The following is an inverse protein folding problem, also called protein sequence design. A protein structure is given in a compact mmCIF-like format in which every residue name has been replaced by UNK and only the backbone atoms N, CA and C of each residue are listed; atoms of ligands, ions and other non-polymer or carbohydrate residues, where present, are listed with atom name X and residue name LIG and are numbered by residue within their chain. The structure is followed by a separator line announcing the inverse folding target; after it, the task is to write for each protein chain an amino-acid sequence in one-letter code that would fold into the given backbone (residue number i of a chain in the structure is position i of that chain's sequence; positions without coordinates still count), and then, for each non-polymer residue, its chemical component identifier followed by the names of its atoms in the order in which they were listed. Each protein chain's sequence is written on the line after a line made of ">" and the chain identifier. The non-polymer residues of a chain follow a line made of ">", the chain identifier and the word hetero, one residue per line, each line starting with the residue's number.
data_IF_570071985616
#
_entry.id   IF_570071985616
#
_cell.length_a   1.000
_cell.length_b   1.000
_cell.length_c   1.000
_cell.angle_alpha   90.00
_cell.angle_beta   90.00
_cell.angle_gamma   90.00
#
_symmetry.space_group_name_H-M   'P 1'
#
loop_
_entity.id
_entity.type
_entity.pdbx_description
1 polymer ?
#
# COMPACT_ATOMS: atom_id res chain seq x y z
N UNK A 1 9.75 14.79 10.41
CA UNK A 1 8.60 15.41 11.24
C UNK A 1 7.96 15.54 12.09
N UNK A 2 8.13 14.73 13.12
CA UNK A 2 7.81 14.96 14.76
C UNK A 2 8.79 16.45 15.14
N UNK A 3 9.91 16.21 15.20
CA UNK A 3 10.28 17.19 15.65
C UNK A 3 10.35 18.43 15.24
N UNK A 4 9.72 18.46 13.95
CA UNK A 4 9.37 20.02 13.06
C UNK A 4 8.69 20.68 13.68
N UNK A 5 7.45 19.82 13.97
CA UNK A 5 5.98 20.10 14.10
C UNK A 5 5.40 20.67 15.97
N UNK A 6 6.88 19.83 16.45
CA UNK A 6 7.11 20.18 18.24
C UNK A 6 7.86 21.91 17.85
N UNK A 7 8.85 22.06 17.33
CA UNK A 7 9.58 23.22 17.25
C UNK A 7 9.14 24.25 16.86
N UNK A 8 8.04 24.28 15.65
CA UNK A 8 6.81 25.11 15.08
C UNK A 8 6.10 25.53 16.32
N UNK A 9 5.37 24.16 16.82
CA UNK A 9 4.39 24.81 17.88
C UNK A 9 5.38 25.57 19.11
N UNK A 10 6.61 25.38 19.59
CA UNK A 10 6.97 26.17 20.45
C UNK A 10 7.56 27.69 19.92
N UNK A 11 7.29 27.65 18.97
CA UNK A 11 7.87 28.75 17.95
C UNK A 11 6.43 29.87 18.10
N UNK A 12 5.17 28.87 18.34
CA UNK A 12 4.19 29.65 18.56
C UNK A 12 3.33 29.83 16.97
N UNK A 13 3.31 28.61 16.31
CA UNK A 13 2.62 28.74 14.69
C UNK A 13 1.23 27.93 14.92
N UNK A 14 0.61 28.44 14.20
CA UNK A 14 -1.00 28.83 14.11
C UNK A 14 -1.11 27.55 13.10
N UNK A 15 -0.49 27.01 12.33
CA UNK A 15 -0.85 25.91 11.25
C UNK A 15 0.29 25.73 10.67
N UNK A 16 0.62 24.46 9.75
CA UNK A 16 1.76 24.44 9.15
C UNK A 16 1.41 23.70 7.56
N UNK A 17 2.06 24.00 6.77
CA UNK A 17 2.50 23.68 5.56
C UNK A 17 3.15 23.08 5.17
N UNK A 18 3.15 21.33 5.12
CA UNK A 18 4.19 20.39 5.19
C UNK A 18 4.50 20.79 3.03
N UNK A 19 5.52 20.79 2.42
CA UNK A 19 6.23 20.18 1.20
C UNK A 19 6.83 19.37 1.00
N UNK A 20 5.77 17.95 0.43
CA UNK A 20 6.54 16.81 0.98
C UNK A 20 5.64 15.73 -0.22
N UNK A 21 6.54 15.28 -1.33
CA UNK A 21 6.17 14.19 -2.23
C UNK A 21 5.22 13.42 -2.00
N UNK A 22 4.30 12.82 -2.80
CA UNK A 22 3.39 11.60 -2.54
C UNK A 22 3.77 10.87 -1.75
N UNK A 23 2.75 10.87 -0.37
CA UNK A 23 3.12 9.44 0.89
C UNK A 23 1.83 9.21 0.90
N UNK A 24 1.98 8.07 1.11
CA UNK A 24 0.47 6.94 1.70
C UNK A 24 0.25 7.27 3.06
N UNK A 25 0.84 7.70 3.99
CA UNK A 25 0.06 8.18 5.67
C UNK A 25 -0.22 9.67 5.64
N UNK A 26 -1.54 9.15 6.40
CA UNK A 26 -2.16 10.36 7.32
C UNK A 26 -1.54 10.60 8.82
N UNK A 27 -1.14 9.16 8.98
CA UNK A 27 -1.00 9.03 10.89
C UNK A 27 0.22 10.39 11.40
N UNK A 28 1.44 10.65 9.91
CA UNK A 28 1.98 11.49 10.99
C UNK A 28 1.37 13.52 11.35
N UNK A 29 0.15 13.05 10.57
CA UNK A 29 -0.45 14.68 10.90
C UNK A 29 -1.36 14.46 12.42
N UNK A 30 -1.52 12.93 13.19
CA UNK A 30 -1.66 13.12 14.30
C UNK A 30 -0.82 13.87 15.40
N UNK A 31 0.44 13.68 14.89
CA UNK A 31 0.77 14.89 15.33
C UNK A 31 0.95 16.33 15.82
N UNK A 32 -0.27 17.03 14.55
CA UNK A 32 -0.33 17.85 14.94
C UNK A 32 -1.39 19.08 16.15
N UNK A 33 -2.34 17.48 16.09
CA UNK A 33 -3.01 17.56 17.55
C UNK A 33 -4.33 18.39 16.60
N UNK A 34 -4.49 19.50 17.61
CA UNK A 34 -5.87 21.15 17.42
C UNK A 34 -4.96 21.77 16.36
N UNK A 35 -3.64 21.80 15.93
CA UNK A 35 -3.11 22.63 14.81
C UNK A 35 -3.66 22.45 13.60
N UNK A 36 -3.88 23.17 12.53
CA UNK A 36 -3.79 22.50 11.49
C UNK A 36 -2.50 22.47 10.50
N UNK A 37 -2.81 21.27 10.17
CA UNK A 37 -1.71 20.82 9.27
C UNK A 37 -2.14 20.67 7.86
N UNK A 38 -1.50 20.88 6.84
CA UNK A 38 -1.96 20.00 5.79
C UNK A 38 -0.50 19.79 4.59
N UNK A 39 -0.36 18.73 4.04
CA UNK A 39 0.26 18.14 3.14
C UNK A 39 -0.57 18.77 1.45
N UNK A 40 1.17 19.22 1.09
CA UNK A 40 1.25 19.74 -0.80
C UNK A 40 2.64 18.97 -1.03
N UNK A 41 2.04 19.11 -2.67
CA UNK A 41 3.19 18.49 -2.86
C UNK A 41 4.06 19.66 -3.28
N UNK A 42 5.29 19.57 -3.97
CA UNK A 42 5.97 20.41 -4.11
C UNK A 42 5.83 21.50 -5.48
N UNK A 43 5.05 21.54 -6.03
CA UNK A 43 4.83 22.47 -7.49
C UNK A 43 3.65 23.32 -6.51
N UNK A 44 2.36 23.06 -5.46
CA UNK A 44 1.82 23.23 -5.07
C UNK A 44 2.84 24.29 -3.79
N UNK A 45 3.78 23.49 -3.17
CA UNK A 45 5.00 24.45 -1.74
C UNK A 45 5.41 25.68 -2.46
N UNK A 46 5.79 25.65 -3.80
CA UNK A 46 6.29 26.49 -4.90
C UNK A 46 5.49 27.54 -5.18
N UNK A 47 4.55 27.18 -5.64
CA UNK A 47 3.54 28.54 -5.27
C UNK A 47 3.13 29.38 -4.57
N UNK A 48 2.77 28.63 -3.59
CA UNK A 48 2.71 29.28 -2.35
C UNK A 48 3.62 29.89 -1.70
N UNK A 49 5.15 29.49 -2.18
CA UNK A 49 6.37 29.85 -1.46
C UNK A 49 6.16 31.53 -2.13
N UNK A 50 6.06 31.32 -3.27
CA UNK A 50 6.02 32.58 -4.49
C UNK A 50 5.30 33.39 -4.16
N UNK A 51 3.98 33.33 -3.65
CA UNK A 51 3.05 34.12 -3.45
C UNK A 51 3.36 34.84 -1.81
N UNK A 52 3.92 34.17 -1.14
CA UNK A 52 4.30 35.07 0.20
C UNK A 52 5.54 35.92 -0.01
N UNK A 53 6.65 35.46 -0.89
CA UNK A 53 7.84 36.08 -1.46
C UNK A 53 6.82 37.96 -1.93
N UNK A 54 6.14 38.00 -2.83
CA UNK A 54 5.82 38.43 -3.79
C UNK A 54 4.38 39.90 -2.68
N UNK A 55 3.80 38.88 -1.45
CA UNK A 55 2.85 39.45 -0.35
C UNK A 55 3.11 38.89 1.02
N UNK A 56 3.64 40.36 2.05
CA UNK A 56 4.10 39.59 2.82
C UNK A 56 2.57 39.87 3.92
N UNK A 57 1.49 40.08 3.45
CA UNK A 57 0.20 39.89 4.52
C UNK A 57 -0.89 38.93 3.45
N UNK A 58 0.16 37.79 2.70
CA UNK A 58 -0.90 36.65 2.64
C UNK A 58 -1.77 35.64 3.80
N UNK A 59 -2.74 35.90 3.06
CA UNK A 59 -3.62 35.16 4.27
C UNK A 59 -4.19 33.68 3.63
N UNK A 60 -3.90 32.73 4.65
CA UNK A 60 -4.25 31.34 4.05
C UNK A 60 -5.71 30.81 4.50
N UNK A 61 -6.30 30.27 4.20
CA UNK A 61 -7.89 30.07 4.64
C UNK A 61 -7.39 27.98 4.83
N UNK A 62 -7.31 27.71 5.80
CA UNK A 62 -7.55 25.87 5.89
C UNK A 62 -9.36 25.44 5.92
N UNK A 63 -9.67 24.75 5.45
CA UNK A 63 -10.91 24.04 5.60
C UNK A 63 -10.83 22.88 6.40
N UNK A 64 -11.89 22.65 6.78
CA UNK A 64 -11.83 21.06 7.26
C UNK A 64 -11.90 19.82 6.38
N UNK A 65 -10.83 18.68 6.45
CA UNK A 65 -10.50 18.14 5.45
C UNK A 65 -11.90 16.99 5.00
N UNK A 66 -11.84 16.70 3.77
CA UNK A 66 -12.74 15.87 2.68
C UNK A 66 -12.38 14.64 2.34
N UNK A 67 -13.02 13.72 2.31
CA UNK A 67 -13.02 12.59 1.67
C UNK A 67 -13.25 12.61 0.13
N UNK A 68 -12.32 12.20 -0.40
CA UNK A 68 -12.98 12.49 -2.52
C UNK A 68 -13.20 11.07 -2.50
N UNK A 69 -14.35 10.26 -3.44
CA UNK A 69 -13.98 8.85 -3.83
C UNK A 69 -14.56 9.28 -5.15
N UNK A 70 -14.25 8.00 -5.95
CA UNK A 70 -14.61 8.33 -7.64
C UNK A 70 -13.22 8.47 -8.91
N UNK A 71 -13.84 8.20 -10.00
CA UNK A 71 -12.58 8.26 -11.04
C UNK A 71 -11.76 9.26 -10.85
N UNK A 72 -12.05 10.55 -10.06
CA UNK A 72 -11.23 11.78 -10.80
C UNK A 72 -9.53 11.49 -8.98
N UNK A 73 -10.04 10.37 -8.44
CA UNK A 73 -9.07 9.82 -7.49
C UNK A 73 -7.95 8.97 -8.19
N UNK A 74 -7.09 9.11 -8.33
CA UNK A 74 -6.14 7.84 -8.74
C UNK A 74 -5.39 7.08 -7.58
N UNK A 75 -6.26 6.22 -8.26
CA UNK A 75 -6.14 4.03 -7.79
C UNK A 75 -6.40 3.56 -8.02
N UNK A 76 -5.94 2.43 -7.91
CA UNK A 76 -5.17 1.75 -6.61
C UNK A 76 -3.66 2.29 -7.15
N UNK A 77 -2.88 2.96 -6.02
CA UNK A 77 -1.61 3.16 -6.23
C UNK A 77 -0.58 1.80 -5.02
N UNK A 78 1.25 1.50 -5.44
CA UNK A 78 1.44 0.83 -4.52
C UNK A 78 2.39 2.21 -3.67
N UNK A 79 1.64 1.71 -2.46
CA UNK A 79 2.66 2.44 -1.60
C UNK A 79 3.98 2.74 -1.29
N UNK A 80 4.47 4.20 -0.89
CA UNK A 80 6.18 3.97 -0.82
C UNK A 80 7.08 3.49 -0.07
N UNK A 81 6.36 3.54 1.49
CA UNK A 81 6.41 2.15 2.25
C UNK A 81 6.27 0.33 1.78
N UNK A 82 5.81 0.13 0.82
CA UNK A 82 5.67 -1.52 0.56
C UNK A 82 7.13 -1.68 -0.10
N UNK A 83 7.76 -2.82 0.83
CA UNK A 83 8.95 -3.39 0.57
C UNK A 83 8.42 -4.14 -1.29
N UNK A 84 9.38 -3.75 -2.29
CA UNK A 84 9.61 -4.66 -3.22
C UNK A 84 10.77 -5.62 -3.21
N UNK A 85 10.12 -6.15 -4.43
CA UNK A 85 11.38 -7.86 -4.75
C UNK A 85 12.96 -7.09 -5.36
N UNK A 86 13.14 -7.75 -5.93
CA UNK A 86 13.29 -9.03 -5.95
C UNK A 86 13.47 -9.77 -4.25
N UNK A 87 12.95 -10.60 -3.88
CA UNK A 87 13.83 -11.12 -2.84
C UNK A 87 14.87 -11.63 -2.20
N UNK A 88 15.93 -10.83 -1.84
CA UNK A 88 17.41 -11.28 -1.49
C UNK A 88 17.46 -12.93 -0.73
N UNK A 89 16.10 -13.34 -0.22
CA UNK A 89 16.08 -14.73 0.11
C UNK A 89 15.89 -15.71 -0.42
N UNK A 90 14.58 -15.61 -1.70
CA UNK A 90 14.36 -16.04 -2.63
C UNK A 90 14.53 -15.68 -4.03
N UNK A 91 15.37 -15.62 -4.56
CA UNK A 91 15.33 -14.28 -5.95
C UNK A 91 14.43 -15.07 -6.98
N UNK A 92 14.67 -16.03 -7.71
CA UNK A 92 13.85 -17.16 -8.23
C UNK A 92 12.57 -16.97 -8.04
N UNK A 93 11.91 -16.91 -7.05
CA UNK A 93 10.11 -16.91 -6.71
C UNK A 93 10.09 -14.70 -6.23
N UNK A 94 8.81 -14.56 -7.79
CA UNK A 94 8.66 -13.40 -7.72
C UNK A 94 8.02 -12.70 -6.01
N UNK A 95 8.33 -11.58 -5.60
CA UNK A 95 7.57 -11.23 -4.36
C UNK A 95 7.60 -9.63 -4.41
N UNK A 96 6.35 -9.07 -4.13
CA UNK A 96 5.23 -9.78 -3.56
C UNK A 96 4.29 -10.59 -4.60
N UNK A 97 3.93 -11.47 -3.53
CA UNK A 97 2.53 -12.00 -4.11
C UNK A 97 1.37 -11.42 -4.55
N UNK A 98 0.74 -10.61 -3.94
CA UNK A 98 -0.61 -9.96 -4.72
C UNK A 98 -0.34 -8.30 -3.52
N UNK A 99 -0.89 -7.58 -4.17
CA UNK A 99 -1.42 -6.37 -3.44
C UNK A 99 -3.06 -6.07 -2.97
N UNK A 100 -3.07 -5.15 -1.83
CA UNK A 100 -3.94 -4.95 -1.25
C UNK A 100 -3.92 -3.65 -0.65
N UNK A 101 -5.15 -3.52 0.11
CA UNK A 101 -5.36 -1.92 0.70
C UNK A 101 -4.63 -1.77 1.94
N UNK A 102 -4.16 -1.02 2.07
CA UNK A 102 -3.05 -0.55 3.32
C UNK A 102 -2.53 0.53 3.75
N UNK A 103 -2.79 1.65 2.95
CA UNK A 103 -2.62 2.80 3.07
C UNK A 103 -3.90 3.52 3.78
N UNK A 104 -3.49 4.57 4.71
CA UNK A 104 -4.99 5.01 5.46
C UNK A 104 -6.22 4.14 6.06
N UNK A 105 -5.87 3.29 6.46
CA UNK A 105 -6.79 2.14 6.74
C UNK A 105 -7.66 2.20 8.24
N UNK A 106 -9.06 2.45 8.16
CA UNK A 106 -9.54 2.67 9.20
C UNK A 106 -9.91 1.77 9.99
N UNK A 107 -9.37 1.42 11.15
CA UNK A 107 -9.59 0.17 11.87
C UNK A 107 -9.93 -0.16 13.59
N UNK A 108 -10.18 -0.18 14.51
CA UNK A 108 -10.52 -0.64 15.93
C UNK A 108 -9.25 -0.41 16.56
N UNK A 109 -8.94 0.16 17.58
CA UNK A 109 -7.60 0.69 18.35
C UNK A 109 -8.73 0.69 19.88
N UNK A 110 -8.64 -0.33 20.27
CA UNK A 110 -8.94 -0.47 22.01
C UNK A 110 -10.95 -0.03 21.67
N UNK A 111 -11.08 0.84 22.50
CA UNK A 111 -12.28 2.09 22.34
C UNK A 111 -12.54 3.01 21.37
N UNK A 112 -11.70 3.05 20.30
CA UNK A 112 -11.69 3.71 19.41
C UNK A 112 -11.26 3.20 18.00
N UNK A 113 -11.43 4.03 17.15
CA UNK A 113 -10.98 3.69 15.57
C UNK A 113 -10.18 4.95 15.27
N UNK A 114 -8.78 4.47 14.69
CA UNK A 114 -8.33 5.38 14.31
C UNK A 114 -7.12 4.80 12.73
N UNK A 115 -6.94 5.65 11.90
CA UNK A 115 -6.11 5.13 10.47
C UNK A 115 -4.66 4.73 10.98
N UNK A 116 -4.49 4.01 10.40
CA UNK A 116 -3.05 3.05 9.90
C UNK A 116 -2.95 3.10 8.60
N UNK A 117 -1.67 3.18 8.54
CA UNK A 117 -0.80 2.61 6.88
C UNK A 117 0.21 1.44 6.87
N UNK A 118 0.17 0.62 6.25
CA UNK A 118 1.26 -0.83 6.54
C UNK A 118 0.82 -1.69 5.45
N UNK A 119 1.56 -2.62 4.80
CA UNK A 119 1.22 -4.15 4.65
C UNK A 119 0.98 -4.60 5.73
N UNK A 120 0.96 -4.28 7.29
CA UNK A 120 0.17 -5.03 8.05
C UNK A 120 -1.37 -4.52 7.42
N UNK A 121 -1.52 -3.73 7.10
CA UNK A 121 -3.15 -2.88 6.78
C UNK A 121 -3.69 -4.46 5.44
N UNK A 122 -2.49 -4.03 4.95
CA UNK A 122 -3.07 -4.98 3.70
C UNK A 122 -3.15 -6.51 3.66
N UNK A 123 -2.63 -7.21 4.47
CA UNK A 123 -2.09 -8.21 5.07
C UNK A 123 -3.49 -9.16 5.60
N UNK A 124 -4.61 -8.09 6.47
CA UNK A 124 -5.66 -8.54 6.90
C UNK A 124 -7.00 -9.12 5.80
N UNK A 125 -6.75 -7.72 4.58
CA UNK A 125 -7.87 -7.72 3.65
C UNK A 125 -7.46 -9.14 3.23
N UNK A 126 -6.53 -9.31 2.97
CA UNK A 126 -5.76 -10.78 1.98
C UNK A 126 -6.44 -11.67 2.76
N UNK A 127 -6.35 -11.73 3.78
CA UNK A 127 -6.42 -13.49 4.61
C UNK A 127 -7.75 -13.34 4.93
N UNK A 128 -8.89 -12.24 5.25
CA UNK A 128 -10.27 -12.23 5.06
C UNK A 128 -10.57 -12.93 4.00
N UNK A 129 -10.27 -12.32 2.81
CA UNK A 129 -10.42 -13.28 1.20
C UNK A 129 -10.44 -14.46 0.89
N UNK A 130 -9.18 -14.80 1.63
CA UNK A 130 -8.47 -16.09 1.92
C UNK A 130 -9.33 -17.04 2.76
N UNK A 131 -9.68 -16.34 3.76
CA UNK A 131 -10.57 -17.34 4.39
C UNK A 131 -11.92 -17.68 4.05
N UNK A 132 -12.46 -16.43 3.35
CA UNK A 132 -14.16 -16.47 2.73
C UNK A 132 -13.54 -17.53 1.35
N UNK A 133 -12.74 -17.43 0.49
CA UNK A 133 -12.57 -18.40 -0.59
C UNK A 133 -12.46 -19.98 0.22
N UNK A 134 -11.93 -19.96 1.13
CA UNK A 134 -11.72 -21.41 2.01
C UNK A 134 -12.86 -21.93 2.51
N UNK A 135 -14.05 -20.96 3.05
CA UNK A 135 -15.50 -21.37 3.27
C UNK A 135 -16.02 -21.88 1.94
N UNK A 136 -16.37 -20.93 0.81
CA UNK A 136 -16.53 -21.38 -0.35
C UNK A 136 -16.27 -22.86 -0.99
N UNK A 137 -14.66 -22.85 -0.72
CA UNK A 137 -14.50 -24.03 -2.27
C UNK A 137 -13.19 -25.16 -0.63
N UNK A 138 -14.23 -25.76 0.31
CA UNK A 138 -13.72 -25.93 1.61
C UNK A 138 -12.68 -27.04 1.39
N UNK A 139 -12.36 -27.78 0.21
CA UNK A 139 -11.68 -28.54 -0.34
C UNK A 139 -10.68 -27.93 -1.44
N UNK A 140 -10.62 -26.74 -1.16
CA UNK A 140 -8.96 -25.82 -1.68
C UNK A 140 -8.21 -26.22 -0.91
N UNK A 141 -6.44 -25.98 -1.36
CA UNK A 141 -5.41 -26.47 -0.77
C UNK A 141 -5.41 -25.10 -0.56
N UNK A 142 -3.99 -24.48 0.53
CA UNK A 142 -3.78 -23.07 0.25
C UNK A 142 -2.98 -22.45 -0.96
N UNK A 143 -2.44 -23.32 -1.66
CA UNK A 143 -1.75 -22.73 -2.90
C UNK A 143 -2.85 -22.58 -4.09
N UNK A 144 -3.82 -23.63 -3.86
CA UNK A 144 -4.90 -23.22 -5.08
C UNK A 144 -5.60 -21.96 -4.21
N UNK A 145 -6.05 -21.65 -3.13
CA UNK A 145 -6.25 -20.10 -2.49
C UNK A 145 -5.28 -19.58 -3.09
N UNK A 146 -4.17 -19.21 -3.09
CA UNK A 146 -3.19 -18.73 -3.15
C UNK A 146 -3.00 -18.01 -4.72
N UNK A 147 -3.06 -19.11 -5.33
CA UNK A 147 -3.49 -19.03 -6.94
C UNK A 147 -4.21 -18.62 -7.38
N UNK A 148 -5.52 -18.66 -7.00
CA UNK A 148 -6.79 -18.26 -7.19
C UNK A 148 -6.71 -16.53 -6.90
N UNK A 149 -5.78 -16.22 -5.75
CA UNK A 149 -5.97 -14.81 -5.63
C UNK A 149 -4.92 -13.93 -6.54
N UNK A 150 -3.95 -14.48 -6.86
CA UNK A 150 -2.47 -13.96 -7.82
C UNK A 150 -3.49 -14.20 -9.36
N UNK A 151 -3.56 -15.09 -9.69
CA UNK A 151 -4.34 -15.08 -11.34
C UNK A 151 -5.25 -14.55 -11.05
N UNK A 152 -6.41 -13.95 -10.70
CA UNK A 152 -7.39 -13.20 -10.77
C UNK A 152 -7.49 -11.68 -10.23
N UNK A 153 -5.70 -11.39 -10.16
CA UNK A 153 -5.73 -9.83 -9.78
C UNK A 153 -5.72 -9.23 -10.96
N UNK A 154 -5.99 -7.80 -10.26
CA UNK A 154 -5.75 -6.60 -11.33
C UNK A 154 -4.45 -5.66 -11.36
N UNK A 155 -4.31 -5.65 -12.27
CA UNK A 155 -3.31 -5.07 -12.49
C UNK A 155 -3.25 -3.87 -13.46
N UNK A 156 -4.30 -3.16 -13.82
CA UNK A 156 -4.30 -1.91 -14.37
C UNK A 156 -5.60 -1.12 -14.22
N UNK A 157 -6.16 0.04 -13.97
CA UNK A 157 -7.31 0.62 -13.80
C UNK A 157 -7.66 1.47 -15.16
N UNK A 158 -8.60 0.84 -15.41
CA UNK A 158 -9.23 1.19 -16.82
C UNK A 158 -8.43 0.98 -18.24
N UNK A 159 -7.36 0.78 -18.13
CA UNK A 159 -6.68 0.44 -19.37
C UNK A 159 -5.13 1.67 -18.87
N UNK A 160 -5.19 1.81 -17.52
CA UNK A 160 -4.07 2.74 -17.42
C UNK A 160 -2.87 1.96 -16.24
N UNK A 161 -2.06 2.12 -16.37
CA UNK A 161 -0.67 1.68 -15.57
C UNK A 161 -1.04 1.52 -13.55
N UNK A 162 -0.55 0.69 -13.15
CA UNK A 162 -0.99 1.45 -11.97
C UNK A 162 0.70 2.10 -11.26
N UNK A 163 0.99 3.07 -10.82
CA UNK A 163 2.12 3.33 -10.24
C UNK A 163 2.33 3.05 -8.74
N UNK A 164 3.74 2.74 -8.24
CA UNK A 164 4.46 3.09 -7.85
C UNK A 164 5.22 4.31 -6.75
N UNK A 165 4.41 4.88 -6.16
CA UNK A 165 4.86 6.01 -5.08
C UNK A 165 6.28 5.58 -4.72
N UNK A 166 6.68 6.91 -4.50
CA UNK A 166 8.44 6.45 -4.77
C UNK A 166 9.30 7.75 -5.10
N UNK A 167 10.74 7.99 -5.14
CA UNK A 167 10.77 9.13 -5.51
C UNK A 167 12.65 8.82 -6.64
N UNK A 168 12.15 8.56 -8.22
CA UNK A 168 11.08 9.44 -8.72
C UNK A 168 9.77 7.87 -8.09
N UNK A 169 8.55 8.58 -8.63
CA UNK A 169 7.29 8.10 -8.96
C UNK A 169 7.82 6.97 -10.08
N UNK A 170 7.86 5.85 -10.50
CA UNK A 170 7.76 4.87 -11.26
C UNK A 170 6.03 4.00 -12.05
N UNK A 171 6.54 3.90 -13.07
CA UNK A 171 5.28 2.72 -13.45
C UNK A 171 5.36 1.48 -12.93
N UNK A 172 4.26 1.28 -11.99
CA UNK A 172 4.70 0.18 -11.09
C UNK A 172 4.75 -1.25 -11.97
N UNK A 173 5.64 -2.26 -11.58
CA UNK A 173 6.18 -3.88 -11.94
C UNK A 173 5.57 -4.62 -11.16
N UNK A 174 5.93 -6.31 -11.87
CA UNK A 174 5.39 -7.18 -10.65
C UNK A 174 6.23 -7.35 -9.41
N UNK A 175 7.32 -6.57 -9.52
CA UNK A 175 8.16 -6.66 -8.03
C UNK A 175 7.36 -5.79 -7.12
N UNK A 176 6.78 -4.71 -7.69
CA UNK A 176 6.00 -3.94 -6.92
C UNK A 176 4.61 -4.58 -5.76
N UNK A 177 4.18 -5.30 -7.11
CA UNK A 177 2.50 -5.63 -6.54
C UNK A 177 2.11 -7.20 -7.14
N UNK A 178 3.22 -8.18 -7.56
CA UNK A 178 3.19 -9.52 -7.60
C UNK A 178 2.15 -9.88 -9.21
N UNK A 179 0.70 -10.41 -8.62
CA UNK A 179 -0.20 -10.35 -9.44
C UNK A 179 -1.09 -9.31 -9.34
N UNK A 180 -1.07 -8.59 -8.57
CA UNK A 180 -2.08 -7.19 -8.93
C UNK A 180 -2.43 -6.95 -7.37
N UNK A 181 -3.25 -6.28 -7.61
CA UNK A 181 -4.61 -6.02 -6.58
C UNK A 181 -5.75 -7.01 -6.45
N UNK A 182 -5.81 -7.71 -5.13
CA UNK A 182 -7.07 -8.83 -5.29
C UNK A 182 -8.13 -8.00 -5.63
N UNK A 183 -8.97 -9.69 -6.37
CA UNK A 183 -10.34 -8.98 -6.89
C UNK A 183 -11.17 -9.95 -6.06
N UNK A 184 -11.51 -10.03 -5.35
CA UNK A 184 -12.61 -11.19 -4.60
C UNK A 184 -13.23 -11.65 -5.56
N UNK A 185 -14.48 -11.19 -5.82
CA UNK A 185 -15.29 -11.66 -7.02
C UNK A 185 -14.54 -12.45 -7.62
N UNK A 186 -13.57 -11.97 -8.49
CA UNK A 186 -13.01 -12.83 -9.66
C UNK A 186 -12.22 -14.21 -9.07
N UNK A 187 -11.58 -14.26 -7.23
CA UNK A 187 -10.60 -15.15 -7.16
C UNK A 187 -11.95 -16.30 -6.96
N UNK A 188 -13.61 -16.19 -6.65
CA UNK A 188 -14.17 -17.57 -6.50
C UNK A 188 -14.55 -18.66 -7.58
N UNK A 189 -14.43 -17.93 -8.96
CA UNK A 189 -13.92 -19.00 -9.68
C UNK A 189 -12.59 -18.19 -10.68
N UNK A 190 -11.54 -18.76 -10.15
CA UNK A 190 -10.31 -18.53 -10.94
C UNK A 190 -10.35 -18.94 -12.65
N UNK A 191 -11.01 -20.32 -12.64
CA UNK A 191 -11.29 -20.73 -14.19
C UNK A 191 -10.13 -22.20 -14.00
N UNK A 192 -8.84 -21.63 -13.48
CA UNK A 192 -7.80 -22.46 -13.40
C UNK A 192 -6.89 -22.14 -12.22
N UNK A 193 -6.25 -23.27 -11.59
CA UNK A 193 -5.35 -22.76 -10.26
C UNK A 193 -4.10 -23.69 -10.17
N UNK A 194 -2.93 -23.43 -9.85
CA UNK A 194 -1.35 -23.79 -9.80
C UNK A 194 -1.43 -24.73 -8.79
N UNK A 195 -1.67 -25.93 -8.61
CA UNK A 195 -1.63 -26.45 -7.24
C UNK A 195 -0.42 -27.07 -6.90
N UNK A 196 0.13 -27.21 -5.77
CA UNK A 196 1.48 -27.48 -5.45
C UNK A 196 1.24 -28.25 -3.88
N UNK A 197 1.38 -29.72 -4.07
CA UNK A 197 1.72 -30.29 -2.56
C UNK A 197 2.47 -30.05 -1.62
N UNK A 198 2.69 -30.63 -0.18
CA UNK A 198 3.49 -30.54 0.62
C UNK A 198 4.95 -30.86 0.13
N UNK A 199 4.85 -32.22 -0.34
CA UNK A 199 5.64 -32.82 -0.40
C UNK A 199 7.01 -32.38 -2.03
N UNK A 200 6.43 -31.16 -2.75
CA UNK A 200 7.16 -30.31 -3.53
C UNK A 200 7.96 -29.17 -2.75
N UNK A 201 6.98 -28.41 -1.66
CA UNK A 201 7.64 -27.86 -1.12
C UNK A 201 8.96 -28.13 0.09
N UNK A 202 8.80 -29.77 0.00
CA UNK A 202 9.66 -30.58 1.05
C UNK A 202 11.07 -30.79 0.00
N UNK A 203 10.72 -31.11 -1.05
CA UNK A 203 11.53 -31.66 -2.21
C UNK A 203 12.52 -30.51 -2.55
N UNK A 204 11.60 -28.89 -2.49
CA UNK A 204 12.26 -27.99 -3.00
C UNK A 204 13.30 -27.24 -2.04
N UNK A 205 12.64 -27.53 -0.85
CA UNK A 205 13.56 -26.95 0.67
C UNK A 205 14.73 -28.13 0.71
N UNK A 206 14.49 -29.19 1.03
CA UNK A 206 15.79 -30.54 0.85
C UNK A 206 17.08 -29.72 -0.72
N UNK A 207 16.50 -29.97 -1.38
CA UNK A 207 17.00 -29.08 -2.82
C UNK A 207 18.04 -28.06 -2.17
N UNK A 208 17.85 -26.76 -1.68
CA UNK A 208 18.05 -25.40 -1.62
C UNK A 208 19.27 -25.48 -0.70
N UNK A 209 18.72 -26.49 0.55
CA UNK A 209 19.86 -26.52 1.79
C UNK A 209 20.64 -27.66 1.67
N UNK A 210 20.83 -28.30 -0.05
CA UNK A 210 21.85 -29.20 -0.52
C UNK A 210 21.81 -30.66 0.44
N UNK A 211 20.32 -30.88 0.45
CA UNK A 211 20.35 -32.09 1.45
C UNK A 211 20.31 -33.35 0.55
N UNK A 212 19.64 -32.98 -0.63
CA UNK A 212 19.59 -34.12 -2.14
C UNK A 212 19.72 -33.58 -3.38
N UNK A 213 19.94 -34.41 -4.04
CA UNK A 213 20.39 -33.98 -5.51
C UNK A 213 18.52 -33.93 -6.21
N UNK A 214 19.15 -32.25 -7.16
CA UNK A 214 17.58 -32.14 -7.57
C UNK A 214 17.61 -32.03 -8.48
N UNK A 215 16.56 -33.59 -9.04
CA UNK A 215 15.90 -33.07 -10.70
C UNK A 215 15.06 -32.26 -10.54
N UNK A 216 14.82 -31.06 -11.02
CA UNK A 216 13.77 -30.37 -11.31
C UNK A 216 13.18 -30.14 -12.75
#
# INVERSE_FOLDING_TARGET
>A
MPLAIKLLKEAGAKGIIFATYARDGLDILEDCGSMPCVLVDFEVAQQIKQSADENTALLVKVAAARTSIGDEVFAPKISTFSSRGPSPLWPDFLKPDVAAPGSNILAAVEDSYKFFSGTSMACPHVSGVAALLKAFHPDWSPAIIKSALVTTAINDRSGLPILADGLPQKIADPFDYGGGFIDPNRAIDPGLAYDVDLEHYNSFLECFYGNSSCEI
#
